data_IF_183245078044
#
_entry.id   IF_183245078044
#
_cell.length_a   1.000
_cell.length_b   1.000
_cell.length_c   1.000
_cell.angle_alpha   90.00
_cell.angle_beta   90.00
_cell.angle_gamma   90.00
#
_symmetry.space_group_name_H-M   'P 1'
#
loop_
_entity.id
_entity.type
_entity.pdbx_description
1 polymer ?
#
# COMPACT_ATOMS: atom_id res chain seq x y z
N UNK A 1 9.20 11.56 -1.44
CA UNK A 1 8.45 10.18 -1.17
C UNK A 1 9.43 10.08 0.29
N UNK A 2 8.26 9.39 1.02
CA UNK A 2 8.35 8.84 2.14
C UNK A 2 7.84 7.79 2.41
N UNK A 3 9.06 6.73 3.10
CA UNK A 3 8.42 5.40 3.77
C UNK A 3 8.76 5.49 5.43
N UNK A 4 8.43 4.79 5.80
CA UNK A 4 8.17 4.65 7.21
C UNK A 4 7.81 2.85 7.54
N UNK A 5 8.62 2.24 8.30
CA UNK A 5 8.67 1.18 8.79
C UNK A 5 8.20 1.13 10.45
N UNK A 6 7.34 0.31 10.75
CA UNK A 6 7.56 -0.16 11.68
C UNK A 6 6.84 -1.66 12.06
N UNK A 7 7.89 -2.18 13.25
CA UNK A 7 8.00 -3.66 13.29
C UNK A 7 7.38 -3.56 14.53
N UNK A 8 6.15 -4.46 14.73
CA UNK A 8 5.22 -4.24 16.42
C UNK A 8 5.85 -6.45 16.55
N UNK A 9 6.52 -6.48 17.49
CA UNK A 9 6.44 -7.87 18.34
C UNK A 9 5.83 -8.38 19.60
N UNK A 10 5.10 -9.24 19.65
CA UNK A 10 4.77 -9.72 20.67
C UNK A 10 4.34 -11.16 20.74
N UNK A 11 5.83 -11.35 21.49
CA UNK A 11 6.33 -13.26 21.84
C UNK A 11 6.61 -13.93 20.37
N UNK A 12 6.27 -14.99 20.37
CA UNK A 12 6.70 -15.52 18.62
C UNK A 12 6.19 -14.76 17.38
N UNK A 13 5.08 -13.65 17.65
CA UNK A 13 4.52 -12.74 16.12
C UNK A 13 4.69 -11.86 15.96
N UNK A 14 5.55 -11.28 15.38
CA UNK A 14 6.02 -10.08 14.50
C UNK A 14 5.11 -9.75 13.48
N UNK A 15 4.29 -8.27 13.46
CA UNK A 15 3.91 -7.69 12.58
C UNK A 15 4.72 -6.60 12.09
N UNK A 16 4.56 -6.05 10.58
CA UNK A 16 5.62 -5.51 10.00
C UNK A 16 4.53 -4.17 9.03
N UNK A 17 4.36 -3.41 9.63
CA UNK A 17 3.96 -2.00 8.69
C UNK A 17 4.65 -0.54 8.26
N UNK A 18 4.33 -1.27 7.04
CA UNK A 18 5.23 -0.47 5.77
C UNK A 18 3.90 0.89 5.49
N UNK A 19 4.42 1.99 5.73
CA UNK A 19 3.61 3.67 5.55
C UNK A 19 4.27 4.29 4.46
N UNK A 20 3.72 4.22 3.55
CA UNK A 20 4.13 4.98 1.83
C UNK A 20 3.29 5.93 1.48
N UNK A 21 4.20 7.27 1.02
CA UNK A 21 3.70 8.01 0.81
C UNK A 21 4.72 8.90 -0.42
N UNK A 22 4.48 8.67 -1.77
CA UNK A 22 4.65 9.01 -3.05
C UNK A 22 3.60 9.43 -4.23
N UNK A 23 3.85 10.48 -4.91
CA UNK A 23 3.33 10.19 -6.22
C UNK A 23 2.86 9.53 -7.45
N UNK A 24 3.87 8.49 -7.59
CA UNK A 24 3.84 7.19 -8.63
C UNK A 24 3.12 6.26 -7.37
N UNK A 25 2.57 5.71 -6.18
CA UNK A 25 1.95 4.93 -5.58
C UNK A 25 0.39 5.84 -5.44
N UNK A 26 0.38 6.87 -5.60
CA UNK A 26 -0.78 7.75 -5.29
C UNK A 26 -1.81 7.72 -7.00
N UNK A 27 -0.91 7.30 -8.05
CA UNK A 27 -1.59 7.24 -8.74
C UNK A 27 -1.75 6.11 -9.24
N UNK A 28 -1.51 4.87 -8.83
CA UNK A 28 -2.01 3.52 -8.43
C UNK A 28 -3.04 3.18 -7.81
N UNK A 29 -2.77 3.96 -6.52
CA UNK A 29 -4.15 3.60 -5.92
C UNK A 29 -5.75 4.61 -6.19
N UNK A 30 -5.35 5.51 -6.49
CA UNK A 30 -6.34 6.00 -7.59
C UNK A 30 -7.01 5.22 -8.70
N UNK A 31 -6.06 4.34 -9.11
CA UNK A 31 -6.41 3.28 -10.24
C UNK A 31 -7.25 2.15 -9.33
N UNK A 32 -6.91 1.79 -8.81
CA UNK A 32 -7.94 0.67 -7.72
C UNK A 32 -8.83 0.80 -6.56
N UNK A 33 -8.98 2.24 -6.17
CA UNK A 33 -10.33 2.86 -5.57
C UNK A 33 -11.37 3.09 -7.15
N UNK A 34 -10.82 3.01 -8.30
CA UNK A 34 -11.34 3.52 -9.33
C UNK A 34 -12.77 2.32 -9.50
N UNK A 35 -11.77 1.19 -8.96
CA UNK A 35 -12.70 -0.37 -9.23
C UNK A 35 -13.82 -0.27 -8.49
N UNK A 36 -13.96 0.27 -7.45
CA UNK A 36 -15.02 0.36 -6.36
C UNK A 36 -16.24 1.93 -7.13
N UNK A 37 -17.20 1.43 -7.11
CA UNK A 37 -18.40 2.08 -7.74
C UNK A 37 -18.46 3.23 -6.59
N UNK A 38 -18.31 3.19 -5.41
CA UNK A 38 -18.78 4.11 -4.55
C UNK A 38 -17.69 5.20 -4.48
N UNK A 39 -16.03 5.35 -4.65
CA UNK A 39 -14.83 5.47 -4.69
C UNK A 39 -14.52 6.48 -6.30
N UNK A 40 -15.30 6.17 -7.05
CA UNK A 40 -15.07 6.55 -8.71
C UNK A 40 -15.02 7.92 -9.00
N UNK A 41 -16.14 8.68 -8.29
CA UNK A 41 -16.85 9.99 -8.20
C UNK A 41 -15.56 11.11 -7.07
N UNK A 42 -14.86 10.20 -6.00
CA UNK A 42 -13.91 11.20 -5.41
C UNK A 42 -12.68 11.03 -5.93
N UNK A 43 -12.23 9.48 -6.42
CA UNK A 43 -10.79 9.45 -6.87
C UNK A 43 -10.09 10.78 -7.44
N UNK A 44 -10.67 11.44 -8.27
CA UNK A 44 -10.66 12.89 -9.10
C UNK A 44 -10.15 13.87 -8.15
N UNK A 45 -10.29 13.65 -7.29
CA UNK A 45 -10.23 14.94 -6.44
C UNK A 45 -9.09 14.76 -5.67
N UNK A 46 -7.98 13.24 -5.20
CA UNK A 46 -7.19 13.08 -4.57
C UNK A 46 -6.54 12.95 -5.16
N UNK A 47 -5.10 13.84 -4.97
CA UNK A 47 -3.88 14.70 -5.40
C UNK A 47 -3.08 13.75 -5.25
N UNK A 48 -2.08 13.19 -5.92
CA UNK A 48 -0.47 13.19 -5.37
C UNK A 48 0.20 14.01 -3.99
N UNK A 49 0.85 13.32 -3.42
CA UNK A 49 1.46 13.57 -2.68
C UNK A 49 0.82 13.54 -0.90
N UNK A 50 -0.54 12.91 -0.91
CA UNK A 50 -1.59 13.43 0.16
C UNK A 50 -2.38 12.25 0.33
N UNK A 51 -1.82 11.18 -0.16
CA UNK A 51 -1.90 9.51 0.05
C UNK A 51 -0.92 8.85 0.82
N UNK A 52 -1.66 7.95 1.47
CA UNK A 52 -0.67 6.78 2.71
C UNK A 52 -1.15 5.76 2.70
N UNK A 53 -0.64 4.85 2.00
CA UNK A 53 -0.77 3.62 1.67
C UNK A 53 0.18 2.57 3.24
N UNK A 54 -0.86 1.58 3.52
CA UNK A 54 -0.15 1.02 4.62
C UNK A 54 0.06 -0.20 4.46
N UNK A 55 0.92 -1.01 4.44
CA UNK A 55 0.37 -2.51 4.23
C UNK A 55 1.37 -3.17 5.47
N UNK A 56 0.31 -4.33 5.87
CA UNK A 56 0.52 -5.08 6.97
C UNK A 56 0.93 -6.25 6.97
N UNK A 57 2.32 -7.23 7.20
CA UNK A 57 3.02 -8.38 7.09
C UNK A 57 2.45 -9.30 8.21
N UNK A 58 2.80 -10.24 8.10
CA UNK A 58 3.34 -10.73 9.20
C UNK A 58 5.05 -11.50 8.96
N UNK A 59 5.63 -10.86 7.70
CA UNK A 59 6.22 -11.63 7.98
C UNK A 59 7.39 -10.19 6.73
N UNK A 60 8.53 -10.55 7.27
CA UNK A 60 9.75 -9.18 7.45
C UNK A 60 10.23 -9.71 5.97
N UNK A 61 10.15 -10.35 4.84
CA UNK A 61 11.01 -10.61 4.01
C UNK A 61 9.62 -10.26 2.76
N UNK A 62 8.77 -9.76 3.29
CA UNK A 62 7.47 -9.05 2.21
C UNK A 62 8.24 -7.32 1.74
N UNK A 63 9.43 -7.55 1.79
CA UNK A 63 9.71 -7.22 0.20
C UNK A 63 10.81 -7.76 0.03
N UNK A 64 10.58 -8.19 -1.04
CA UNK A 64 9.25 -8.06 -2.38
C UNK A 64 8.10 -8.84 -2.34
N UNK A 65 6.57 -7.87 -1.59
CA UNK A 65 5.43 -8.08 -2.13
C UNK A 65 5.23 -9.07 -3.19
N UNK A 66 5.19 -10.70 -3.15
CA UNK A 66 4.79 -11.54 -4.74
C UNK A 66 3.07 -11.50 -3.65
N UNK A 67 2.43 -11.95 -4.53
CA UNK A 67 0.73 -12.19 -3.59
C UNK A 67 1.07 -13.58 -3.09
N UNK A 68 1.02 -13.32 -1.68
CA UNK A 68 1.45 -14.29 -0.90
C UNK A 68 0.33 -14.19 0.23
N UNK A 69 -0.02 -15.13 0.64
CA UNK A 69 -1.34 -15.21 2.46
C UNK A 69 -0.46 -14.70 3.14
N UNK A 70 1.02 -14.38 2.88
CA UNK A 70 1.28 -13.89 4.68
C UNK A 70 1.48 -11.98 4.23
N UNK A 71 1.00 -11.63 3.28
CA UNK A 71 0.48 -10.05 3.53
C UNK A 71 -1.25 -10.00 3.87
N UNK A 72 -1.29 -9.94 4.95
CA UNK A 72 -2.67 -9.53 5.57
C UNK A 72 -3.78 -8.81 4.99
N UNK A 73 -3.14 -7.81 5.32
CA UNK A 73 -4.27 -6.37 5.04
C UNK A 73 -3.19 -5.23 4.15
N UNK A 74 -4.00 -4.54 3.06
CA UNK A 74 -3.45 -3.06 2.71
C UNK A 74 -4.35 -2.20 2.99
N UNK A 75 -3.77 -1.29 3.70
CA UNK A 75 -4.71 -0.52 4.41
C UNK A 75 -4.63 1.05 3.69
N UNK A 76 -5.53 1.43 2.84
CA UNK A 76 -5.35 2.53 2.01
C UNK A 76 -5.60 4.01 2.94
N UNK A 77 -5.09 5.09 3.03
CA UNK A 77 -5.41 5.85 3.99
C UNK A 77 -5.68 7.29 2.45
N UNK A 78 -6.36 8.31 2.40
CA UNK A 78 -6.21 9.18 1.64
C UNK A 78 -7.29 10.41 2.32
N UNK A 79 -6.68 11.64 2.01
CA UNK A 79 -7.71 12.64 2.69
C UNK A 79 -6.83 14.12 2.00
N UNK A 80 -7.99 14.42 1.63
CA UNK A 80 -7.76 15.88 0.82
C UNK A 80 -8.28 17.43 1.98
N UNK A 81 -8.23 16.83 3.05
CA UNK A 81 -8.56 18.12 4.28
C UNK A 81 -10.32 17.93 4.19
N UNK A 82 -10.74 17.54 3.14
CA UNK A 82 -12.73 17.95 2.96
C UNK A 82 -13.35 16.51 2.71
N UNK A 83 -12.62 15.45 2.45
CA UNK A 83 -12.65 13.99 2.10
C UNK A 83 -11.81 13.12 2.47
N UNK A 84 -12.05 12.14 3.29
CA UNK A 84 -11.12 11.00 3.73
C UNK A 84 -11.45 9.97 3.27
N UNK A 85 -11.10 8.98 3.03
CA UNK A 85 -11.15 7.47 2.66
C UNK A 85 -10.28 6.34 3.42
N UNK A 86 -10.30 5.84 4.36
CA UNK A 86 -9.97 4.78 4.87
C UNK A 86 -10.58 3.48 4.28
N UNK A 87 -9.75 2.56 3.45
CA UNK A 87 -10.30 1.53 3.32
C UNK A 87 -9.50 -0.07 3.53
N UNK A 88 -9.86 -0.44 4.40
CA UNK A 88 -8.97 -2.01 4.42
C UNK A 88 -9.00 -3.04 3.19
N UNK A 89 -8.22 -3.72 2.78
CA UNK A 89 -7.92 -4.81 1.47
C UNK A 89 -8.03 -5.93 2.01
N UNK A 90 -8.18 -6.77 2.27
CA UNK A 90 -7.82 -7.73 2.60
C UNK A 90 -7.67 -8.96 0.98
N UNK A 91 -6.15 -8.91 0.58
CA UNK A 91 -5.98 -9.43 -0.61
C UNK A 91 -5.98 -10.35 -1.03
N UNK A 92 -6.43 -11.12 -0.03
CA UNK A 92 -7.19 -12.97 -0.22
C UNK A 92 -8.38 -12.87 -0.75
N UNK A 93 -9.07 -11.83 -0.62
CA UNK A 93 -10.55 -11.92 -0.39
C UNK A 93 -10.69 -11.22 -2.09
N UNK A 94 -10.35 -10.55 -2.56
CA UNK A 94 -10.25 -9.99 -4.05
C UNK A 94 -10.76 -10.85 -5.06
N UNK A 95 -11.50 -11.18 -5.43
CA UNK A 95 -12.32 -12.04 -6.53
C UNK A 95 -12.23 -11.53 -7.81
N UNK A 96 -12.73 -10.29 -7.85
CA UNK A 96 -12.90 -9.52 -9.36
C UNK A 96 -11.47 -9.32 -10.13
N UNK A 97 -11.33 -10.29 -11.42
CA UNK A 97 -10.37 -9.84 -12.07
C UNK A 97 -9.69 -8.21 -12.20
N UNK A 98 -10.52 -7.35 -12.64
CA UNK A 98 -10.15 -6.16 -12.65
C UNK A 98 -9.67 -5.10 -11.08
N UNK A 99 -10.12 -5.43 -9.85
CA UNK A 99 -9.34 -5.42 -8.61
C UNK A 99 -8.06 -6.11 -8.63
N UNK A 100 -8.01 -7.45 -8.93
CA UNK A 100 -6.48 -8.19 -9.33
C UNK A 100 -5.59 -7.42 -9.77
N UNK A 101 -6.31 -6.78 -10.85
CA UNK A 101 -5.00 -6.58 -11.89
C UNK A 101 -4.27 -5.15 -11.43
N UNK A 102 -5.30 -4.47 -10.86
CA UNK A 102 -5.43 -2.72 -10.41
C UNK A 102 -4.39 -3.10 -8.87
N UNK A 103 -4.69 -4.00 -7.99
CA UNK A 103 -3.91 -4.12 -6.77
C UNK A 103 -2.66 -4.54 -7.52
N UNK A 104 -2.32 -5.92 -8.30
CA UNK A 104 -1.10 -6.24 -8.70
C UNK A 104 0.06 -4.77 -9.04
N UNK A 105 -1.07 -4.09 -10.10
CA UNK A 105 0.31 -2.98 -10.32
C UNK A 105 0.43 -1.69 -9.05
N UNK A 106 -0.45 -1.74 -7.98
CA UNK A 106 -0.37 -0.68 -7.03
C UNK A 106 1.00 -1.38 -6.12
N UNK A 107 0.99 -2.78 -5.80
CA UNK A 107 1.95 -3.94 -4.91
C UNK A 107 3.48 -3.63 -5.51
N UNK A 108 3.27 -4.28 -6.98
CA UNK A 108 4.82 -3.65 -7.55
C UNK A 108 4.80 -2.12 -8.16
N UNK A 109 4.21 -1.55 -8.12
CA UNK A 109 4.75 0.11 -7.61
C UNK A 109 5.29 0.43 -6.04
N UNK A 110 4.51 0.01 -4.96
CA UNK A 110 5.38 -0.52 -4.01
C UNK A 110 6.62 -0.82 -3.23
N UNK A 111 6.61 -1.83 -4.58
CA UNK A 111 8.01 -2.66 -4.24
C UNK A 111 8.77 -2.07 -4.97
N UNK A 112 8.95 -1.44 -6.38
CA UNK A 112 9.62 -0.60 -7.01
C UNK A 112 10.20 0.72 -5.92
N UNK A 113 9.01 1.38 -5.55
CA UNK A 113 9.51 2.50 -4.39
C UNK A 113 10.42 2.02 -3.50
N UNK A 114 10.05 0.83 -2.50
CA UNK A 114 10.83 0.43 -1.69
C UNK A 114 12.62 0.09 -2.00
N UNK A 115 12.52 -0.78 -3.36
CA UNK A 115 13.75 -0.82 -3.66
C UNK A 115 14.85 0.36 -3.83
N UNK A 116 13.72 1.27 -4.29
CA UNK A 116 14.53 2.27 -4.60
C UNK A 116 14.83 3.43 -3.66
N UNK A 117 13.94 2.81 -2.32
CA UNK A 117 14.35 3.51 -1.07
C UNK A 117 15.28 3.00 -0.14
N UNK A 118 15.93 1.88 -0.71
CA UNK A 118 16.85 1.20 0.35
C UNK A 118 18.06 2.26 0.45
N UNK A 119 18.32 3.03 1.78
CA UNK A 119 19.35 3.22 2.35
C UNK A 119 20.32 2.29 1.84
N UNK A 120 21.49 2.80 0.46
CA UNK A 120 22.78 2.44 0.28
C UNK A 120 23.53 2.26 1.65
N UNK A 121 23.43 1.11 1.88
CA UNK A 121 24.10 0.65 3.58
C UNK A 121 25.70 1.10 3.03
N UNK A 122 26.19 2.15 3.37
CA UNK A 122 28.07 2.14 3.53
C UNK A 122 27.97 1.45 4.63
N UNK A 123 28.72 0.43 4.34
CA UNK A 123 29.10 -0.13 5.95
C UNK A 123 30.33 0.29 6.22
N UNK A 124 30.15 0.59 7.46
CA UNK A 124 31.53 1.99 7.92
C UNK A 124 33.21 0.85 8.04
#
# INVERSE_FOLDING_TARGET
MKVLSIEFSHGPVSIYAHSIESEIVTIHVKEFLSTFHHFRNITHELSPGIGRVTICSTDSSVAPFEFSDKIGTLHLHFSNGHNSIDQDVIISSLQNPEKKIAIVRLLNTIRNVIRLSEPEFVSA
#
